data_IF_167832680809
#
_entry.id   IF_167832680809
#
_cell.length_a   1.000
_cell.length_b   1.000
_cell.length_c   1.000
_cell.angle_alpha   90.00
_cell.angle_beta   90.00
_cell.angle_gamma   90.00
#
_symmetry.space_group_name_H-M   'P 1'
#
loop_
_entity.id
_entity.type
_entity.pdbx_description
1 polymer ?
#
# COMPACT_ATOMS: atom_id res chain seq x y z
N UNK A 1 -30.45 -14.84 -14.01
CA UNK A 1 -30.22 -15.69 -13.09
C UNK A 1 -30.03 -15.15 -11.73
N UNK A 2 -31.26 -15.28 -10.58
CA UNK A 2 -31.20 -14.14 -9.68
C UNK A 2 -30.84 -15.87 -8.60
N UNK A 3 -29.05 -14.68 -8.10
CA UNK A 3 -28.52 -15.14 -7.20
C UNK A 3 -29.38 -15.16 -5.89
N UNK A 4 -29.70 -16.52 -5.50
CA UNK A 4 -29.93 -16.74 -3.68
C UNK A 4 -29.29 -16.40 -2.65
N UNK A 5 -29.99 -15.12 -1.89
CA UNK A 5 -29.73 -14.41 -0.85
C UNK A 5 -28.41 -14.75 0.21
N UNK A 6 -28.57 -16.17 0.08
CA UNK A 6 -27.89 -16.78 1.25
C UNK A 6 -25.66 -16.47 0.27
N UNK A 7 -26.21 -17.11 -1.16
CA UNK A 7 -24.97 -16.88 -2.27
C UNK A 7 -24.20 -15.26 -2.05
N UNK A 8 -25.34 -14.73 -2.50
CA UNK A 8 -24.64 -13.25 -2.36
C UNK A 8 -24.14 -12.75 -0.62
N UNK A 9 -24.25 -13.66 0.55
CA UNK A 9 -23.91 -13.31 1.80
C UNK A 9 -22.67 -13.62 1.45
N UNK A 10 -22.36 -15.56 1.59
CA UNK A 10 -21.67 -15.43 1.48
C UNK A 10 -20.38 -15.10 0.64
N UNK A 11 -20.22 -14.70 -0.71
CA UNK A 11 -19.23 -13.82 -1.47
C UNK A 11 -19.26 -12.36 -1.11
N UNK A 12 -19.93 -11.95 -0.73
CA UNK A 12 -19.54 -10.40 0.37
C UNK A 12 -18.66 -10.97 1.23
N UNK A 13 -18.95 -11.79 2.57
CA UNK A 13 -18.07 -12.07 3.10
C UNK A 13 -16.90 -12.63 3.05
N UNK A 14 -16.30 -13.63 2.34
CA UNK A 14 -15.53 -13.79 1.21
C UNK A 14 -14.38 -12.38 1.25
N UNK A 15 -15.30 -11.84 0.33
CA UNK A 15 -14.22 -10.41 0.13
C UNK A 15 -14.31 -9.60 0.96
N UNK A 16 -15.06 -9.53 2.50
CA UNK A 16 -14.66 -8.76 3.47
C UNK A 16 -13.01 -9.58 4.12
N UNK A 17 -13.22 -10.82 4.32
CA UNK A 17 -12.20 -11.69 4.55
C UNK A 17 -10.79 -11.37 4.38
N UNK A 18 -11.05 -11.21 2.65
CA UNK A 18 -9.95 -10.92 1.92
C UNK A 18 -9.52 -9.49 1.97
N UNK A 19 -9.75 -8.26 1.98
CA UNK A 19 -9.56 -7.11 2.86
C UNK A 19 -9.11 -6.80 4.59
N UNK A 20 -9.56 -7.82 4.71
CA UNK A 20 -8.93 -7.63 6.38
C UNK A 20 -7.74 -8.65 6.50
N UNK A 21 -7.67 -9.48 6.18
CA UNK A 21 -6.44 -10.70 5.55
C UNK A 21 -5.37 -8.96 5.09
N UNK A 22 -5.86 -8.74 4.40
CA UNK A 22 -4.87 -7.72 3.25
C UNK A 22 -4.63 -6.53 4.41
N UNK A 23 -5.00 -5.90 5.26
CA UNK A 23 -5.01 -4.95 5.65
C UNK A 23 -3.93 -5.57 7.20
N UNK A 24 -4.25 -6.66 7.56
CA UNK A 24 -3.40 -7.38 8.68
C UNK A 24 -1.67 -7.68 8.26
N UNK A 25 -2.18 -7.93 7.08
CA UNK A 25 -0.67 -8.49 6.65
C UNK A 25 -0.12 -7.30 6.37
N UNK A 26 -0.18 -6.41 5.43
CA UNK A 26 0.46 -5.28 5.17
C UNK A 26 0.88 -4.41 6.63
N UNK A 27 0.05 -4.39 7.35
CA UNK A 27 0.53 -3.78 9.33
C UNK A 27 1.74 -4.66 9.47
N UNK A 28 1.25 -5.94 9.27
CA UNK A 28 2.85 -6.76 9.71
C UNK A 28 3.80 -6.44 9.12
N UNK A 29 4.02 -6.56 7.67
CA UNK A 29 4.72 -6.32 6.72
C UNK A 29 5.35 -4.88 6.97
N UNK A 30 4.84 -3.66 6.99
CA UNK A 30 5.01 -1.86 7.46
C UNK A 30 6.52 -2.25 8.59
N UNK A 31 5.81 -3.17 9.71
CA UNK A 31 6.54 -3.00 10.98
C UNK A 31 7.80 -4.09 10.58
N UNK A 32 8.16 -5.29 9.74
CA UNK A 32 9.31 -5.80 9.81
C UNK A 32 9.85 -5.19 8.89
N UNK A 33 9.59 -4.42 7.56
CA UNK A 33 10.44 -3.97 6.61
C UNK A 33 10.77 -2.72 7.11
N UNK A 34 9.73 -1.85 8.23
CA UNK A 34 10.62 -0.40 8.72
C UNK A 34 11.33 -0.75 10.08
N UNK A 35 11.87 -1.67 10.40
CA UNK A 35 12.38 -2.02 11.60
C UNK A 35 14.06 -2.35 10.78
N UNK A 36 13.82 -3.53 9.55
CA UNK A 36 15.11 -3.74 8.49
C UNK A 36 15.48 -2.79 8.28
N UNK A 37 14.51 -1.67 7.64
CA UNK A 37 15.36 -0.55 6.86
C UNK A 37 15.84 0.31 7.83
N UNK A 38 15.45 0.68 8.92
CA UNK A 38 16.53 1.32 9.84
C UNK A 38 17.66 0.28 10.43
N UNK A 39 17.74 -0.95 10.60
CA UNK A 39 18.68 -1.60 11.03
C UNK A 39 19.69 -1.44 9.73
N UNK A 40 19.47 -1.72 8.46
CA UNK A 40 19.90 -1.97 7.53
C UNK A 40 20.22 -0.20 6.96
N UNK A 41 20.20 0.65 7.25
CA UNK A 41 20.46 2.31 6.99
C UNK A 41 19.73 2.55 5.71
N UNK A 42 18.77 1.25 5.50
CA UNK A 42 18.37 1.61 3.52
C UNK A 42 16.81 2.06 3.45
N UNK A 43 17.40 3.56 2.52
CA UNK A 43 16.09 4.23 2.30
C UNK A 43 15.66 3.95 1.46
N UNK A 44 15.01 2.96 0.72
CA UNK A 44 14.85 1.93 -0.58
C UNK A 44 13.73 1.29 0.53
N UNK A 45 13.73 0.17 1.29
CA UNK A 45 13.29 -0.69 2.05
C UNK A 45 12.18 0.29 3.12
N UNK A 46 12.92 1.35 3.90
CA UNK A 46 12.33 2.44 4.58
C UNK A 46 11.01 2.98 3.89
N UNK A 47 11.40 3.30 2.39
CA UNK A 47 10.31 3.83 1.34
C UNK A 47 9.32 2.77 1.30
N UNK A 48 9.64 1.56 1.09
CA UNK A 48 8.85 0.54 0.93
C UNK A 48 7.99 -0.24 1.87
N UNK A 49 8.42 0.06 3.04
CA UNK A 49 7.60 0.23 4.55
C UNK A 49 6.15 0.97 4.50
N UNK A 50 6.53 2.38 3.81
CA UNK A 50 5.47 3.37 3.94
C UNK A 50 4.83 3.13 2.86
N UNK A 51 4.95 2.88 2.18
CA UNK A 51 4.34 2.07 0.70
C UNK A 51 3.26 1.29 0.92
N UNK A 52 3.67 0.28 1.39
CA UNK A 52 2.72 -0.50 2.40
C UNK A 52 1.85 -0.08 3.74
N UNK A 53 2.09 0.94 4.23
CA UNK A 53 1.44 1.64 5.11
C UNK A 53 0.07 2.17 4.44
N UNK A 54 0.94 2.85 3.29
CA UNK A 54 -0.29 3.58 2.11
C UNK A 54 -1.40 2.47 1.86
N UNK A 55 -0.67 1.41 1.91
CA UNK A 55 -1.82 0.44 1.34
C UNK A 55 -2.83 0.16 2.17
N UNK A 56 -2.37 0.58 3.51
CA UNK A 56 -3.16 -0.87 4.46
C UNK A 56 -4.25 0.60 4.77
N UNK A 57 -3.71 2.20 4.75
CA UNK A 57 -4.40 3.24 5.40
C UNK A 57 -5.28 3.39 4.02
N UNK A 58 -5.22 3.62 3.08
CA UNK A 58 -5.79 3.25 1.93
C UNK A 58 -7.41 2.39 1.83
N UNK A 59 -6.96 1.35 2.67
CA UNK A 59 -7.99 0.04 2.37
C UNK A 59 -8.78 0.24 3.42
N UNK A 60 -8.37 0.84 4.24
CA UNK A 60 -9.14 1.00 5.57
C UNK A 60 -10.06 2.60 5.13
N UNK A 61 -9.78 3.26 4.46
CA UNK A 61 -10.61 4.51 4.27
C UNK A 61 -11.61 3.64 3.44
N UNK A 62 -11.28 2.61 2.21
CA UNK A 62 -12.51 2.83 1.28
C UNK A 62 -13.31 1.71 2.04
N UNK A 63 -12.84 0.71 3.55
CA UNK A 63 -13.87 0.28 3.98
C UNK A 63 -14.58 0.81 4.95
N UNK A 64 -14.30 1.72 5.50
CA UNK A 64 -15.15 2.93 6.32
C UNK A 64 -15.50 3.77 5.35
N UNK A 65 -15.48 3.58 3.87
CA UNK A 65 -16.01 4.82 3.04
C UNK A 65 -17.52 3.71 2.85
N UNK A 66 -17.60 2.58 2.08
CA UNK A 66 -18.68 1.70 2.16
C UNK A 66 -19.35 1.99 3.48
N UNK A 67 -18.99 2.00 4.16
CA UNK A 67 -19.45 1.31 5.86
C UNK A 67 -20.54 2.84 6.08
N UNK A 68 -20.03 3.69 5.83
CA UNK A 68 -20.34 5.46 5.84
C UNK A 68 -21.43 5.69 4.94
N UNK A 69 -20.78 5.47 3.74
CA UNK A 69 -21.62 5.88 2.62
C UNK A 69 -22.78 4.84 2.72
N UNK A 70 -23.19 3.80 3.34
CA UNK A 70 -24.79 3.02 3.93
C UNK A 70 -25.21 3.42 4.70
N UNK A 71 -25.14 4.51 5.62
CA UNK A 71 -25.98 5.30 6.57
C UNK A 71 -26.41 6.20 6.51
N UNK A 72 -27.70 6.02 6.62
CA UNK A 72 -28.52 7.02 6.78
C UNK A 72 -28.31 8.69 6.96
N UNK A 73 -29.15 9.36 6.55
CA UNK A 73 -28.36 11.13 6.66
C UNK A 73 -29.39 11.05 7.97
N UNK A 74 -28.36 11.91 8.96
CA UNK A 74 -29.33 12.46 9.84
C UNK A 74 -29.23 13.77 10.45
N UNK A 75 -29.82 14.25 11.48
CA UNK A 75 -30.29 15.98 11.41
C UNK A 75 -29.12 16.79 11.93
N UNK A 76 -28.01 16.36 11.98
CA UNK A 76 -26.78 17.04 11.76
C UNK A 76 -25.75 17.02 10.46
N UNK A 77 -26.52 15.74 9.59
CA UNK A 77 -25.87 15.59 8.05
C UNK A 77 -26.65 15.63 6.91
N UNK A 78 -27.35 16.32 6.88
CA UNK A 78 -28.72 16.47 6.47
C UNK A 78 -28.48 15.93 4.56
N UNK A 79 -27.47 15.40 4.13
CA UNK A 79 -26.51 15.09 2.63
C UNK A 79 -25.71 13.97 3.38
N UNK A 80 -25.83 13.56 4.21
CA UNK A 80 -25.04 12.01 4.85
C UNK A 80 -23.04 12.76 5.06
N UNK A 81 -22.96 11.36 4.86
CA UNK A 81 -21.30 11.62 5.54
C UNK A 81 -19.96 11.64 5.22
N UNK A 82 -20.72 11.22 3.61
CA UNK A 82 -19.79 11.13 2.88
C UNK A 82 -18.09 12.53 2.32
N UNK A 83 -18.63 13.50 2.92
CA UNK A 83 -18.02 14.65 2.97
C UNK A 83 -17.05 14.55 3.92
N UNK A 84 -16.91 14.01 5.04
CA UNK A 84 -16.26 13.67 6.15
C UNK A 84 -15.50 13.30 6.17
N UNK A 85 -15.53 11.93 5.19
CA UNK A 85 -14.42 10.79 4.39
C UNK A 85 -13.37 11.18 3.38
N UNK A 86 -13.99 12.18 2.61
CA UNK A 86 -13.45 12.64 1.90
C UNK A 86 -12.21 13.97 2.13
N UNK A 87 -12.64 14.26 3.38
CA UNK A 87 -11.55 15.14 3.93
C UNK A 87 -10.43 14.64 4.81
N UNK A 88 -10.85 13.39 5.29
CA UNK A 88 -9.77 12.90 5.97
C UNK A 88 -9.16 12.01 4.83
N UNK A 89 -9.74 11.60 3.52
CA UNK A 89 -8.91 11.00 2.50
C UNK A 89 -7.70 12.58 1.85
N UNK A 90 -8.11 13.29 1.74
CA UNK A 90 -7.07 14.20 1.20
C UNK A 90 -6.37 14.32 2.57
N UNK A 91 -6.76 14.72 3.16
CA UNK A 91 -5.47 14.90 4.92
C UNK A 91 -4.05 14.13 4.46
N UNK A 92 -4.83 12.37 4.41
CA UNK A 92 -4.13 11.51 4.27
C UNK A 92 -3.11 11.08 2.95
N UNK A 93 -3.75 12.02 1.96
CA UNK A 93 -2.83 12.09 0.44
C UNK A 93 -1.86 12.79 0.98
N UNK A 94 -2.18 14.29 1.33
CA UNK A 94 -1.49 15.27 1.52
C UNK A 94 -0.05 14.63 2.69
N UNK A 95 -0.43 14.18 3.86
CA UNK A 95 0.71 13.18 4.17
C UNK A 95 1.55 12.29 3.49
N UNK A 96 1.04 11.76 2.77
CA UNK A 96 1.44 10.74 1.77
C UNK A 96 2.32 11.44 1.04
N UNK A 97 2.07 12.72 0.11
CA UNK A 97 3.11 13.21 -0.18
C UNK A 97 4.19 13.76 0.30
N UNK A 98 3.77 13.85 1.65
CA UNK A 98 4.95 15.02 2.43
C UNK A 98 5.94 13.58 2.74
N UNK A 99 5.32 12.45 3.05
CA UNK A 99 6.43 11.45 3.00
C UNK A 99 7.03 11.02 2.07
N UNK A 100 6.78 10.87 1.26
CA UNK A 100 7.55 10.85 -0.56
C UNK A 100 8.33 11.81 -0.45
N UNK A 101 7.78 12.95 -0.40
CA UNK A 101 9.42 14.04 -0.73
C UNK A 101 10.48 13.76 0.03
N UNK A 102 9.91 13.47 1.92
CA UNK A 102 11.04 13.10 2.38
C UNK A 102 11.91 12.17 2.12
N UNK A 103 11.33 11.22 1.64
CA UNK A 103 12.44 9.65 1.09
C UNK A 103 13.15 10.34 -0.30
N UNK A 104 12.45 11.04 -0.88
CA UNK A 104 13.17 11.45 -2.41
C UNK A 104 14.57 12.37 -1.98
N UNK A 105 14.48 13.00 -1.02
CA UNK A 105 15.32 14.04 -0.62
C UNK A 105 16.13 13.11 0.46
N UNK A 106 16.51 12.23 0.83
CA UNK A 106 17.24 10.93 1.64
C UNK A 106 17.96 10.00 0.22
N UNK A 107 17.05 10.15 -0.24
CA UNK A 107 17.54 9.31 -1.47
C UNK A 107 18.56 10.11 -1.96
N UNK A 108 18.22 11.30 -2.44
CA UNK A 108 19.22 12.28 -3.45
C UNK A 108 19.99 12.53 -2.32
N UNK A 109 20.41 12.74 -0.90
CA UNK A 109 21.54 12.81 -0.20
C UNK A 109 22.62 11.93 0.25
N UNK A 110 21.97 10.67 0.04
CA UNK A 110 22.50 9.49 -0.12
C UNK A 110 23.43 8.66 -1.30
N UNK A 111 22.66 9.59 -2.14
CA UNK A 111 23.55 9.49 -3.89
C UNK A 111 24.20 10.57 -3.94
N UNK A 112 24.43 11.69 -2.95
CA UNK A 112 25.44 13.04 -3.41
C UNK A 112 26.41 12.27 -2.12
N UNK A 113 26.53 12.19 -1.08
CA UNK A 113 27.43 11.47 0.17
C UNK A 113 28.36 10.25 -0.28
N UNK A 114 28.15 9.21 -1.47
CA UNK A 114 28.44 7.99 -1.76
C UNK A 114 27.94 7.16 -0.49
N UNK A 115 26.98 7.34 0.27
CA UNK A 115 26.90 6.15 1.29
C UNK A 115 26.62 4.90 1.24
N UNK A 116 26.92 3.69 1.17
CA UNK A 116 26.95 2.21 1.14
C UNK A 116 25.21 2.04 1.98
N UNK A 117 24.32 1.16 1.94
CA UNK A 117 23.50 1.03 2.75
C UNK A 117 24.16 -0.96 3.13
N UNK A 118 23.93 -0.85 4.29
CA UNK A 118 24.50 -2.20 4.99
C UNK A 118 23.45 -2.68 4.94
N UNK A 119 22.75 -3.94 3.83
CA UNK A 119 21.49 -4.35 3.88
C UNK A 119 21.31 -5.82 4.91
N UNK A 120 22.87 -6.16 5.66
CA UNK A 120 22.99 -7.33 6.50
C UNK A 120 22.22 -8.04 6.26
N UNK A 121 22.01 -9.31 7.07
CA UNK A 121 21.12 -10.73 6.71
C UNK A 121 20.05 -10.33 6.86
N UNK A 122 19.24 -9.48 7.94
CA UNK A 122 18.13 -9.00 8.11
C UNK A 122 17.11 -8.41 7.20
N UNK A 123 17.74 -7.60 6.08
CA UNK A 123 17.19 -6.84 5.39
C UNK A 123 16.65 -7.85 3.97
N UNK A 124 17.85 -8.43 3.80
CA UNK A 124 17.38 -9.87 2.90
C UNK A 124 16.04 -10.35 3.14
N UNK A 125 16.36 -11.23 4.46
CA UNK A 125 15.06 -11.79 4.79
C UNK A 125 13.85 -11.52 5.09
N UNK A 126 13.93 -10.04 5.33
CA UNK A 126 12.79 -9.72 5.24
C UNK A 126 12.12 -9.21 4.99
N UNK A 127 12.76 -8.60 3.34
CA UNK A 127 12.51 -7.91 1.80
C UNK A 127 11.96 -9.79 1.54
N UNK A 128 12.65 -10.91 1.11
CA UNK A 128 12.35 -11.98 0.85
C UNK A 128 10.81 -12.59 1.34
N UNK A 129 10.58 -12.31 2.76
CA UNK A 129 9.45 -12.38 3.22
C UNK A 129 8.40 -11.45 2.75
N UNK A 130 8.58 -10.50 2.69
CA UNK A 130 7.54 -9.33 2.04
C UNK A 130 6.86 -10.10 0.56
N UNK A 131 8.08 -10.55 -0.44
CA UNK A 131 8.15 -10.72 -1.40
C UNK A 131 6.95 -12.03 -1.50
N UNK A 132 7.61 -12.70 -0.66
CA UNK A 132 6.59 -14.01 -0.44
C UNK A 132 4.89 -13.57 -0.21
N UNK A 133 4.89 -12.91 1.00
CA UNK A 133 3.64 -12.81 1.47
C UNK A 133 2.68 -11.60 0.96
N UNK A 134 3.05 -11.25 -0.04
CA UNK A 134 2.72 -9.96 -1.11
C UNK A 134 2.50 -10.75 -2.59
N UNK A 135 3.22 -11.86 -2.81
CA UNK A 135 2.62 -13.17 -3.87
C UNK A 135 1.50 -13.72 -3.05
N UNK A 136 1.26 -14.48 -1.84
CA UNK A 136 0.46 -15.32 -1.31
C UNK A 136 -0.78 -14.30 -1.48
N UNK A 137 -0.61 -12.72 -0.91
CA UNK A 137 -2.33 -12.22 -1.06
C UNK A 137 -2.33 -11.97 -2.62
N UNK A 138 -1.80 -11.56 -3.34
CA UNK A 138 -2.08 -11.43 -4.94
C UNK A 138 -2.76 -12.75 -4.90
N UNK A 139 -2.35 -13.87 -4.80
CA UNK A 139 -2.75 -15.38 -4.87
C UNK A 139 -4.43 -15.75 -4.50
N UNK A 140 -4.77 -14.97 -2.82
CA UNK A 140 -5.77 -15.27 -2.55
C UNK A 140 -6.57 -14.01 -2.71
N UNK A 141 -6.11 -12.91 -3.29
CA UNK A 141 -7.26 -12.33 -4.01
C UNK A 141 -7.33 -12.57 -5.27
N UNK A 142 -6.75 -13.12 -6.28
CA UNK A 142 -7.32 -13.60 -7.51
C UNK A 142 -7.94 -14.93 -7.22
N UNK A 143 -7.76 -15.65 -6.03
CA UNK A 143 -8.72 -16.78 -5.52
C UNK A 143 -10.23 -16.36 -5.18
N UNK A 144 -10.25 -15.53 -4.42
CA UNK A 144 -11.38 -14.33 -4.27
C UNK A 144 -12.28 -14.02 -5.24
N UNK A 145 -10.69 -13.17 -6.28
CA UNK A 145 -12.02 -12.88 -7.57
C UNK A 145 -12.40 -13.69 -8.36
N UNK A 146 -12.17 -15.06 -8.49
CA UNK A 146 -12.42 -16.14 -9.22
C UNK A 146 -13.97 -16.60 -8.61
N UNK A 147 -13.96 -17.25 -7.17
CA UNK A 147 -15.14 -17.53 -6.50
C UNK A 147 -16.14 -16.41 -6.36
N UNK A 148 -16.22 -15.23 -6.20
CA UNK A 148 -16.68 -14.02 -6.37
C UNK A 148 -17.56 -13.22 -7.55
N UNK A 149 -16.58 -13.81 -8.12
CA UNK A 149 -17.45 -13.25 -9.32
C UNK A 149 -16.74 -11.28 -9.39
N UNK A 150 -16.04 -10.59 -8.24
CA UNK A 150 -16.06 -9.52 -8.54
C UNK A 150 -14.59 -8.68 -8.66
N UNK A 151 -14.97 -7.77 -9.65
CA UNK A 151 -13.77 -7.28 -10.40
C UNK A 151 -12.59 -6.36 -9.19
N UNK A 152 -12.92 -6.21 -8.63
CA UNK A 152 -12.62 -5.22 -7.22
C UNK A 152 -11.79 -6.20 -7.15
N UNK A 153 -11.96 -7.51 -6.93
CA UNK A 153 -11.09 -8.24 -6.16
C UNK A 153 -9.58 -8.84 -7.07
N UNK A 154 -9.85 -8.99 -8.50
CA UNK A 154 -9.35 -9.19 -9.29
C UNK A 154 -8.01 -7.87 -9.37
N UNK A 155 -8.56 -6.86 -9.48
CA UNK A 155 -7.74 -5.47 -9.20
C UNK A 155 -6.51 -5.52 -7.82
N UNK A 156 -7.47 -5.97 -6.76
CA UNK A 156 -6.79 -5.72 -5.94
C UNK A 156 -5.90 -6.94 -5.54
N UNK A 157 -6.03 -8.17 -6.75
CA UNK A 157 -4.71 -9.66 -6.28
C UNK A 157 -3.92 -8.83 -7.49
N UNK A 158 -3.64 -7.50 -8.60
CA UNK A 158 -2.97 -7.34 -9.62
C UNK A 158 -2.01 -6.44 -8.48
N UNK A 159 -2.59 -5.25 -7.79
CA UNK A 159 -1.81 -4.46 -7.02
C UNK A 159 -1.08 -5.46 -6.35
N UNK A 160 -1.42 -6.17 -5.15
CA UNK A 160 -0.39 -7.03 -4.50
C UNK A 160 0.41 -7.42 -5.58
N UNK A 161 0.40 -8.02 -6.47
CA UNK A 161 1.25 -8.44 -7.57
C UNK A 161 2.03 -7.50 -7.77
N UNK A 162 1.87 -5.97 -7.98
CA UNK A 162 2.57 -5.48 -8.28
C UNK A 162 3.55 -4.45 -7.24
N UNK A 163 3.06 -4.96 -5.93
CA UNK A 163 4.16 -4.66 -5.17
C UNK A 163 4.94 -5.44 -4.69
N UNK A 164 4.84 -6.78 -5.26
CA UNK A 164 5.59 -8.18 -4.99
C UNK A 164 6.29 -8.07 -5.69
N UNK A 165 6.07 -7.21 -7.29
CA UNK A 165 7.45 -6.98 -7.70
C UNK A 165 8.17 -6.23 -7.63
N UNK A 166 7.56 -5.06 -7.08
CA UNK A 166 8.31 -3.87 -6.50
C UNK A 166 9.34 -4.22 -5.34
N UNK A 167 9.33 -5.32 -4.73
CA UNK A 167 9.74 -5.64 -3.45
C UNK A 167 11.03 -6.18 -3.75
N UNK A 168 10.27 -7.43 -4.86
CA UNK A 168 11.44 -8.02 -5.50
C UNK A 168 12.89 -6.98 -6.58
N UNK A 169 12.20 -5.97 -6.90
CA UNK A 169 13.53 -5.38 -7.53
C UNK A 169 14.22 -4.59 -6.47
N UNK A 170 13.33 -4.51 -5.35
CA UNK A 170 14.77 -4.11 -3.96
C UNK A 170 15.01 -5.19 -3.81
N UNK A 171 14.52 -6.23 -3.29
CA UNK A 171 15.22 -7.42 -3.04
C UNK A 171 16.78 -7.72 -4.32
N UNK A 172 16.38 -8.03 -5.16
CA UNK A 172 17.48 -7.97 -6.52
C UNK A 172 18.48 -6.65 -6.38
N UNK A 173 18.26 -5.62 -5.86
CA UNK A 173 19.51 -4.12 -5.38
C UNK A 173 19.73 -4.52 -4.47
N UNK A 174 19.50 -5.01 -3.59
CA UNK A 174 19.96 -5.36 -2.40
C UNK A 174 20.82 -6.53 -2.51
N UNK A 175 20.87 -7.45 -2.95
CA UNK A 175 21.84 -8.44 -3.28
C UNK A 175 22.83 -7.51 -4.09
N UNK A 176 22.81 -6.63 -5.53
CA UNK A 176 23.66 -5.71 -6.26
C UNK A 176 24.19 -4.75 -5.15
N UNK A 177 23.34 -4.56 -4.34
CA UNK A 177 23.79 -2.97 -3.45
C UNK A 177 25.32 -3.39 -2.79
N UNK A 178 25.88 -4.43 -2.07
CA UNK A 178 26.63 -4.77 -1.69
C UNK A 178 28.08 -4.33 -2.84
N UNK A 179 27.92 -4.20 -4.12
CA UNK A 179 28.81 -3.71 -4.93
C UNK A 179 28.58 -2.22 -5.61
N UNK A 180 27.85 -1.93 -5.37
CA UNK A 180 27.73 -0.43 -5.64
C UNK A 180 27.05 0.24 -4.77
N UNK A 181 27.63 1.27 -4.10
CA UNK A 181 26.77 1.99 -3.54
C UNK A 181 25.74 3.19 -3.62
N UNK A 182 25.30 3.27 -4.72
CA UNK A 182 23.88 4.16 -5.46
C UNK A 182 23.05 3.52 -5.34
N UNK A 183 22.91 1.98 -5.59
CA UNK A 183 21.75 1.15 -5.98
C UNK A 183 20.56 1.79 -4.83
N UNK A 184 20.80 1.79 -3.49
CA UNK A 184 19.85 2.18 -2.23
C UNK A 184 19.26 3.59 -2.40
N UNK A 185 20.28 4.31 -3.16
CA UNK A 185 19.34 5.62 -3.35
C UNK A 185 18.60 6.25 -4.33
N UNK A 186 19.01 4.89 -5.31
CA UNK A 186 18.17 4.94 -6.88
C UNK A 186 16.83 4.22 -6.52
N UNK A 187 16.77 3.05 -5.47
CA UNK A 187 16.09 2.41 -5.32
C UNK A 187 14.80 3.09 -4.50
N UNK A 188 15.49 4.08 -3.52
CA UNK A 188 14.64 4.50 -2.87
C UNK A 188 13.98 5.54 -3.59
N UNK A 189 14.93 6.63 -4.42
CA UNK A 189 14.27 7.34 -5.37
C UNK A 189 12.94 7.00 -5.87
N UNK A 190 13.12 5.34 -6.60
CA UNK A 190 11.87 5.06 -7.48
C UNK A 190 10.71 4.55 -6.61
N UNK A 191 11.05 4.47 -5.65
CA UNK A 191 9.84 3.69 -4.61
C UNK A 191 9.15 4.88 -4.08
N UNK A 192 9.59 5.94 -3.97
CA UNK A 192 8.97 7.29 -3.49
C UNK A 192 8.60 7.97 -4.68
N UNK A 193 9.08 7.96 -5.86
CA UNK A 193 8.29 8.48 -6.77
C UNK A 193 6.88 7.23 -7.08
N UNK A 194 6.93 6.33 -6.62
CA UNK A 194 5.60 5.35 -6.37
C UNK A 194 4.23 6.10 -5.64
N UNK A 195 5.19 5.91 -4.32
CA UNK A 195 4.61 6.81 -3.25
C UNK A 195 3.80 8.21 -3.37
N UNK A 196 4.49 9.18 -3.78
CA UNK A 196 4.13 10.46 -4.73
C UNK A 196 3.01 10.49 -5.55
N UNK A 197 2.96 9.44 -6.37
CA UNK A 197 1.90 8.89 -7.63
C UNK A 197 0.57 8.93 -7.09
N UNK A 198 1.07 7.60 -5.88
CA UNK A 198 -0.06 6.98 -5.69
C UNK A 198 -1.47 7.97 -4.26
N UNK A 199 -0.22 8.87 -3.88
CA UNK A 199 -0.70 9.53 -2.39
C UNK A 199 -1.42 10.87 -3.73
N UNK A 200 -1.09 11.09 -4.94
CA UNK A 200 -1.63 12.21 -5.90
C UNK A 200 -3.03 11.65 -6.41
N UNK A 201 -3.14 10.38 -7.19
CA UNK A 201 -4.18 9.82 -7.26
C UNK A 201 -5.27 9.76 -6.30
N UNK A 202 -4.69 9.12 -5.17
CA UNK A 202 -5.95 9.28 -3.78
C UNK A 202 -6.19 10.80 -3.58
N UNK A 203 -5.36 12.06 -3.72
CA UNK A 203 -5.82 13.34 -3.58
C UNK A 203 -7.05 13.74 -5.03
N UNK A 204 -6.31 13.26 -6.38
CA UNK A 204 -7.22 13.85 -7.28
C UNK A 204 -8.46 12.89 -7.38
N UNK A 205 -8.77 12.04 -6.64
CA UNK A 205 -10.14 11.01 -6.40
C UNK A 205 -10.96 11.75 -5.71
N UNK A 206 -10.24 12.19 -4.76
CA UNK A 206 -10.97 12.82 -3.49
C UNK A 206 -11.11 14.25 -3.76
N UNK A 207 -10.27 15.11 -4.16
CA UNK A 207 -11.12 16.42 -5.00
C UNK A 207 -12.17 16.31 -5.87
N UNK A 208 -12.02 15.72 -6.63
CA UNK A 208 -12.89 15.33 -7.30
C UNK A 208 -14.58 15.34 -7.31
N UNK A 209 -14.06 14.01 -6.39
CA UNK A 209 -15.75 13.77 -5.87
C UNK A 209 -15.72 14.90 -4.97
N UNK A 210 -15.21 15.62 -4.13
CA UNK A 210 -15.49 17.09 -3.59
C UNK A 210 -16.27 17.87 -4.87
N UNK A 211 -15.71 18.40 -5.75
CA UNK A 211 -15.92 19.34 -6.69
C UNK A 211 -17.10 18.99 -7.37
N UNK A 212 -18.00 17.49 -7.56
CA UNK A 212 -18.88 17.69 -8.85
C UNK A 212 -18.49 16.88 -9.60
#
# INVERSE_FOLDING_TARGET
MYFNETQIKKKNLLAYSEGWISIGVNILLFGLKFWAGIVSGSVAIIADAWHTLTDSVSSIIVLIGIKVSKKPPDKRHPFGHGRAELISTLFIAFFLGWVAIHFVTGSIEKLRHHEPADFGTVAIIVTIVSVVLKEALAQYAFWVGRKTGFKSMKADGWHHRTDSISSLVILVGILFGRLYWWVDGVLGLAVSIMIFYSGYKIMQEAASSLLG
#
